data_IF_610737140455
#
_entry.id   IF_610737140455
#
_cell.length_a   1.000
_cell.length_b   1.000
_cell.length_c   1.000
_cell.angle_alpha   90.00
_cell.angle_beta   90.00
_cell.angle_gamma   90.00
#
_symmetry.space_group_name_H-M   'P 1'
#
loop_
_entity.id
_entity.type
_entity.pdbx_description
1 polymer ?
#
# COMPACT_ATOMS: atom_id res chain seq x y z
N UNK A 1 -0.82 11.49 12.18
CA UNK A 1 -0.88 12.54 11.44
C UNK A 1 -0.12 11.96 9.86
N UNK A 2 0.12 11.71 8.77
CA UNK A 2 0.68 11.56 7.53
C UNK A 2 0.99 13.29 7.06
N UNK A 3 2.35 13.16 6.43
CA UNK A 3 3.38 14.02 5.62
C UNK A 3 3.44 13.44 4.58
N UNK A 4 3.38 14.04 3.37
CA UNK A 4 3.76 13.64 2.34
C UNK A 4 4.73 15.17 2.15
N UNK A 5 5.96 14.11 1.53
CA UNK A 5 6.99 15.48 0.58
C UNK A 5 7.30 15.13 -0.60
N UNK A 6 7.55 15.82 -1.40
CA UNK A 6 7.96 15.56 -2.70
C UNK A 6 8.90 17.00 -3.33
N UNK A 7 10.55 15.99 -3.54
CA UNK A 7 11.24 16.95 -4.02
C UNK A 7 12.27 17.86 -2.53
N UNK A 8 11.66 17.94 -1.56
CA UNK A 8 12.14 18.40 -0.51
C UNK A 8 12.53 17.36 0.88
N UNK A 9 13.63 17.83 1.45
CA UNK A 9 13.64 16.70 3.00
C UNK A 9 13.02 16.87 3.63
N UNK A 10 12.32 15.93 4.61
CA UNK A 10 11.76 16.13 6.00
C UNK A 10 12.89 16.74 6.81
N UNK A 11 12.37 18.04 7.54
CA UNK A 11 12.99 18.52 9.07
C UNK A 11 13.54 17.05 9.46
N UNK A 12 14.67 17.35 10.09
CA UNK A 12 15.54 16.41 10.77
C UNK A 12 15.29 16.01 12.15
N UNK A 13 14.22 15.40 12.26
CA UNK A 13 14.37 14.65 13.88
C UNK A 13 15.73 14.49 14.96
N UNK A 14 15.57 15.12 15.97
CA UNK A 14 16.96 15.02 16.79
C UNK A 14 17.04 14.52 17.36
N UNK A 15 15.97 12.83 17.11
CA UNK A 15 16.90 11.51 17.07
C UNK A 15 18.37 10.96 16.36
N UNK A 16 18.08 12.13 14.84
CA UNK A 16 18.62 11.35 13.78
C UNK A 16 20.08 11.53 14.05
N UNK A 17 20.92 11.08 14.20
CA UNK A 17 22.81 10.77 14.73
C UNK A 17 22.97 12.38 13.71
N UNK A 18 24.02 13.13 14.14
CA UNK A 18 24.97 13.50 13.10
C UNK A 18 25.61 13.25 12.26
N UNK A 19 25.77 13.88 10.52
CA UNK A 19 26.46 12.74 9.51
C UNK A 19 25.27 11.56 8.70
N UNK A 20 24.23 11.05 9.79
CA UNK A 20 23.42 10.09 8.83
C UNK A 20 22.30 10.53 7.77
N UNK A 21 22.30 10.19 7.06
CA UNK A 21 21.99 10.61 5.81
C UNK A 21 20.24 9.53 5.43
N UNK A 22 19.67 11.03 4.72
CA UNK A 22 18.28 10.32 4.60
C UNK A 22 18.35 9.21 3.53
N UNK A 23 17.64 8.45 2.94
CA UNK A 23 17.00 7.67 2.48
C UNK A 23 17.53 7.99 0.73
N UNK A 24 18.42 7.80 0.00
CA UNK A 24 18.90 8.60 -1.51
C UNK A 24 17.94 8.57 -2.33
N UNK A 25 16.96 7.52 -2.39
CA UNK A 25 15.28 7.75 -3.19
C UNK A 25 14.19 8.27 -2.58
N UNK A 26 13.90 8.52 -1.32
CA UNK A 26 13.22 8.72 -0.57
C UNK A 26 13.12 7.13 0.20
N UNK A 27 11.78 7.54 1.24
CA UNK A 27 11.41 6.34 1.81
C UNK A 27 10.37 6.79 2.66
N UNK A 28 9.93 5.90 3.90
CA UNK A 28 9.22 6.10 5.14
C UNK A 28 9.70 6.37 6.32
N UNK A 29 9.26 7.46 7.31
CA UNK A 29 9.60 7.65 8.70
C UNK A 29 8.26 7.36 9.42
N UNK A 30 7.80 6.49 10.34
CA UNK A 30 6.79 6.63 11.17
C UNK A 30 7.78 6.96 12.45
N UNK A 31 6.98 8.23 13.23
CA UNK A 31 7.12 9.02 14.14
C UNK A 31 6.38 7.76 14.90
N UNK A 32 6.90 7.48 16.55
CA UNK A 32 5.78 6.93 17.15
C UNK A 32 6.45 7.40 18.75
N UNK A 33 5.72 7.14 19.86
CA UNK A 33 5.54 7.65 21.24
C UNK A 33 7.23 7.33 21.61
N UNK A 34 7.83 5.79 21.16
CA UNK A 34 9.07 5.13 21.49
C UNK A 34 10.54 5.43 20.65
N UNK A 35 10.14 6.53 19.35
CA UNK A 35 11.49 6.56 18.76
C UNK A 35 10.82 6.63 17.08
N UNK A 36 11.39 6.55 16.41
CA UNK A 36 11.11 6.35 14.84
C UNK A 36 11.89 5.38 14.13
N UNK A 37 11.11 4.69 13.23
CA UNK A 37 11.25 4.25 12.59
C UNK A 37 11.30 4.19 11.00
N UNK A 38 12.88 4.27 10.59
CA UNK A 38 12.89 4.98 8.80
C UNK A 38 12.87 3.66 7.99
N UNK A 39 12.44 3.41 6.44
CA UNK A 39 12.99 2.42 5.59
C UNK A 39 13.20 3.05 4.20
N UNK A 40 14.00 2.61 3.62
CA UNK A 40 14.06 3.24 1.86
C UNK A 40 13.23 3.09 1.02
N UNK A 41 13.01 3.39 0.33
CA UNK A 41 12.10 2.98 -0.94
C UNK A 41 11.47 1.41 -0.93
N UNK A 42 10.27 0.87 -0.94
CA UNK A 42 9.19 -0.14 -1.08
C UNK A 42 9.98 -0.72 0.21
N UNK A 43 9.59 -0.41 1.63
CA UNK A 43 10.21 -0.94 2.63
C UNK A 43 11.69 -1.61 2.66
N UNK A 44 12.51 -0.99 2.12
CA UNK A 44 14.24 -1.40 2.07
C UNK A 44 14.83 -1.25 3.48
N UNK A 45 15.56 -1.59 3.91
CA UNK A 45 16.27 -1.53 5.11
C UNK A 45 15.87 -0.98 6.29
N UNK A 46 14.69 -1.20 6.61
CA UNK A 46 14.30 -0.85 7.92
C UNK A 46 15.03 -0.42 8.92
N UNK A 47 14.94 0.33 9.89
CA UNK A 47 16.21 1.05 11.15
C UNK A 47 14.88 1.93 11.67
N UNK A 48 15.75 1.49 13.01
CA UNK A 48 15.17 2.37 14.36
C UNK A 48 16.23 3.55 14.38
N UNK A 49 15.49 4.44 14.85
CA UNK A 49 16.44 5.69 14.84
C UNK A 49 16.11 6.25 16.44
N UNK A 50 17.43 6.60 17.03
CA UNK A 50 18.75 6.30 17.48
C UNK A 50 19.28 4.97 16.64
N UNK A 51 20.38 4.80 16.51
CA UNK A 51 21.27 3.59 16.02
C UNK A 51 21.72 2.48 17.23
N UNK A 52 21.52 3.54 18.14
CA UNK A 52 21.45 2.24 19.96
C UNK A 52 20.20 1.78 19.78
N UNK A 53 19.28 1.63 19.76
CA UNK A 53 17.55 1.63 19.53
C UNK A 53 17.95 0.30 18.74
N UNK A 54 18.16 0.66 17.38
CA UNK A 54 18.82 -0.29 16.00
C UNK A 54 19.51 -1.70 16.53
N UNK A 55 20.51 -1.33 17.53
CA UNK A 55 21.35 -1.98 17.72
C UNK A 55 21.14 -2.44 19.05
N UNK A 56 19.90 -2.27 20.19
CA UNK A 56 19.10 -3.18 20.65
C UNK A 56 18.44 -3.91 20.51
N UNK A 57 17.73 -3.81 19.17
CA UNK A 57 16.33 -4.65 18.45
C UNK A 57 16.70 -5.92 18.35
N UNK A 58 15.97 -6.59 18.57
CA UNK A 58 16.35 -8.61 18.14
C UNK A 58 15.14 -7.87 17.10
N UNK A 59 15.43 -8.50 16.23
CA UNK A 59 14.71 -8.37 14.39
C UNK A 59 13.87 -10.25 14.97
N UNK A 60 12.21 -9.98 14.38
CA UNK A 60 11.80 -10.71 15.02
C UNK A 60 11.57 -11.75 13.64
N UNK A 61 11.63 -12.79 13.78
CA UNK A 61 11.63 -14.24 13.51
C UNK A 61 10.57 -14.04 12.12
N UNK A 62 11.73 -14.44 11.20
CA UNK A 62 10.79 -14.55 9.67
C UNK A 62 9.74 -15.67 10.16
N UNK A 63 8.36 -14.91 9.30
CA UNK A 63 7.15 -15.86 9.04
C UNK A 63 6.48 -16.23 7.81
N UNK A 64 6.96 -15.35 6.97
CA UNK A 64 6.77 -15.41 5.37
C UNK A 64 7.76 -15.75 4.56
N UNK A 65 8.00 -16.44 3.63
CA UNK A 65 8.33 -17.29 2.83
C UNK A 65 8.61 -16.14 2.19
N UNK A 66 10.13 -15.87 1.47
CA UNK A 66 10.84 -15.44 0.49
C UNK A 66 10.45 -15.75 -0.74
N UNK A 67 10.31 -14.76 -1.39
CA UNK A 67 10.32 -15.00 -3.04
C UNK A 67 11.00 -15.22 -3.70
N UNK A 68 11.41 -16.27 -4.06
CA UNK A 68 12.85 -16.67 -5.42
C UNK A 68 12.47 -16.21 -6.63
N UNK A 69 13.83 -15.15 -6.67
CA UNK A 69 14.18 -14.67 -8.14
C UNK A 69 13.51 -13.91 -8.25
N UNK A 70 12.85 -12.74 -7.62
CA UNK A 70 11.94 -11.76 -7.60
C UNK A 70 10.80 -11.56 -7.93
N UNK A 71 10.04 -10.67 -7.91
CA UNK A 71 8.25 -10.70 -7.46
C UNK A 71 8.02 -11.14 -9.35
N UNK A 72 8.65 -11.05 -10.33
CA UNK A 72 8.27 -11.78 -11.73
C UNK A 72 8.15 -12.89 -11.62
N UNK A 73 9.62 -13.29 -11.13
CA UNK A 73 9.58 -15.13 -10.81
C UNK A 73 8.44 -15.71 -9.82
N UNK A 74 7.83 -15.01 -9.35
CA UNK A 74 6.70 -15.34 -8.47
C UNK A 74 5.60 -15.56 -9.05
N UNK A 75 4.78 -14.76 -9.85
CA UNK A 75 3.94 -14.69 -10.51
C UNK A 75 4.12 -15.57 -11.74
N UNK A 76 5.23 -15.48 -12.44
CA UNK A 76 5.57 -16.84 -13.38
C UNK A 76 5.34 -18.25 -12.53
N UNK A 77 5.64 -18.86 -11.43
CA UNK A 77 5.53 -20.14 -10.86
C UNK A 77 4.20 -20.01 -10.41
N UNK A 78 3.39 -18.93 -9.91
CA UNK A 78 1.77 -19.62 -9.74
C UNK A 78 1.64 -19.70 -10.84
N UNK A 79 1.86 -18.86 -11.79
CA UNK A 79 1.15 -19.04 -13.46
C UNK A 79 1.05 -20.54 -13.68
N UNK A 80 2.22 -20.99 -13.76
CA UNK A 80 3.08 -22.58 -13.86
C UNK A 80 2.44 -23.29 -13.18
N UNK A 81 2.48 -22.99 -11.82
CA UNK A 81 1.56 -24.10 -10.80
C UNK A 81 -0.48 -24.20 -10.98
N UNK A 82 -0.52 -23.41 -11.74
CA UNK A 82 -2.02 -23.13 -11.77
C UNK A 82 -2.77 -22.62 -10.44
N UNK A 83 -2.06 -21.83 -9.53
CA UNK A 83 -2.33 -21.19 -8.75
C UNK A 83 -2.20 -19.65 -8.46
N UNK A 84 -3.34 -19.22 -8.43
CA UNK A 84 -2.93 -17.93 -8.60
C UNK A 84 -3.34 -17.07 -7.41
N UNK A 85 -3.67 -17.64 -6.47
CA UNK A 85 -3.42 -17.55 -4.94
C UNK A 85 -1.67 -17.22 -4.31
N UNK A 86 -0.93 -18.30 -5.36
CA UNK A 86 0.20 -18.84 -4.97
C UNK A 86 1.15 -17.22 -5.01
N UNK A 87 0.82 -16.49 -5.95
CA UNK A 87 1.49 -15.17 -6.04
C UNK A 87 1.31 -14.04 -4.95
N UNK A 88 2.38 -13.67 -4.72
CA UNK A 88 2.76 -12.38 -3.33
C UNK A 88 1.67 -11.10 -3.62
N UNK A 89 0.94 -10.96 -4.53
CA UNK A 89 0.08 -9.77 -4.88
C UNK A 89 -0.95 -10.35 -6.32
N UNK A 90 -1.71 -11.86 -5.53
CA UNK A 90 -2.34 -12.37 -6.16
C UNK A 90 -3.90 -11.25 -6.30
N UNK A 91 -4.84 -11.10 -7.25
CA UNK A 91 -5.98 -10.23 -7.65
C UNK A 91 -7.01 -10.08 -6.39
N UNK A 92 -6.67 -10.83 -5.79
CA UNK A 92 -7.51 -10.67 -4.42
C UNK A 92 -6.98 -9.68 -3.32
N UNK A 93 -5.75 -9.89 -3.32
CA UNK A 93 -4.72 -8.67 -2.88
C UNK A 93 -4.72 -7.55 -3.65
N UNK A 94 -4.77 -7.51 -4.73
CA UNK A 94 -4.27 -6.01 -5.39
C UNK A 94 -5.77 -5.70 -5.67
N UNK A 95 -6.60 -6.45 -5.65
CA UNK A 95 -8.25 -5.48 -6.30
C UNK A 95 -8.75 -4.88 -4.90
N UNK A 96 -8.21 -5.21 -3.75
CA UNK A 96 -8.62 -4.58 -2.78
C UNK A 96 -8.10 -3.27 -2.49
N UNK A 97 -6.85 -3.56 -3.06
CA UNK A 97 -5.36 -2.25 -2.85
C UNK A 97 -6.30 -1.55 -4.20
N UNK A 98 -6.42 -1.62 -5.03
CA UNK A 98 -6.92 -0.73 -6.24
C UNK A 98 -8.06 -0.22 -6.00
N UNK A 99 -9.15 -1.47 -5.29
CA UNK A 99 -10.66 -0.65 -4.69
C UNK A 99 -10.61 0.46 -3.89
N UNK A 100 -9.39 0.52 -2.84
CA UNK A 100 -9.68 1.85 -2.31
C UNK A 100 -8.75 3.19 -3.05
N UNK A 101 -7.34 2.52 -4.24
CA UNK A 101 -7.34 3.79 -4.82
C UNK A 101 -8.60 4.28 -5.73
N UNK A 102 -9.37 3.65 -5.83
CA UNK A 102 -10.87 3.88 -6.66
C UNK A 102 -11.58 5.22 -6.13
N UNK A 103 -11.86 4.50 -4.79
CA UNK A 103 -12.97 5.25 -3.97
C UNK A 103 -12.33 6.77 -3.51
N UNK A 104 -11.12 6.56 -3.42
CA UNK A 104 -10.64 8.11 -3.17
C UNK A 104 -10.56 8.94 -4.50
N UNK A 105 -10.71 8.63 -6.19
CA UNK A 105 -11.19 9.00 -6.96
C UNK A 105 -12.41 9.35 -6.78
N UNK A 106 -13.11 8.32 -6.69
CA UNK A 106 -15.40 8.87 -6.16
C UNK A 106 -15.17 10.13 -5.31
N UNK A 107 -14.53 9.90 -4.08
CA UNK A 107 -14.43 10.57 -2.99
C UNK A 107 -14.10 12.10 -3.82
N UNK A 108 -13.11 12.22 -4.02
CA UNK A 108 -12.92 13.74 -5.16
C UNK A 108 -13.75 14.33 -5.96
N UNK A 109 -14.74 13.41 -6.46
CA UNK A 109 -15.93 14.49 -7.04
C UNK A 109 -16.86 14.55 -6.26
N UNK A 110 -16.65 14.38 -4.84
CA UNK A 110 -17.77 14.82 -3.91
C UNK A 110 -17.47 15.73 -2.72
N UNK A 111 -16.81 16.57 -3.32
CA UNK A 111 -15.80 17.53 -1.79
C UNK A 111 -16.78 17.96 -0.97
N UNK A 112 -16.24 17.63 0.65
CA UNK A 112 -17.42 17.99 1.71
C UNK A 112 -18.26 16.69 2.03
N UNK A 113 -18.58 15.46 0.89
CA UNK A 113 -19.76 14.38 1.45
C UNK A 113 -18.69 13.48 2.06
N UNK A 114 -18.95 12.92 3.30
CA UNK A 114 -18.41 11.34 3.81
C UNK A 114 -19.29 10.61 2.95
N UNK A 115 -18.59 9.64 1.88
CA UNK A 115 -19.47 8.24 1.58
C UNK A 115 -18.69 7.33 2.05
N UNK A 116 -20.10 6.26 2.71
CA UNK A 116 -20.20 5.16 3.05
C UNK A 116 -20.23 4.13 2.24
N UNK A 117 -19.27 3.19 2.19
CA UNK A 117 -18.81 2.23 1.23
C UNK A 117 -19.21 1.08 2.31
N UNK A 118 -20.01 0.02 0.35
CA UNK A 118 -20.33 -1.41 1.35
C UNK A 118 -19.18 -2.18 0.04
N UNK A 119 -18.30 -2.70 0.40
CA UNK A 119 -17.49 -3.60 -0.36
C UNK A 119 -18.19 -5.24 -0.91
N UNK A 120 -18.97 -5.61 -0.12
CA UNK A 120 -19.43 -6.76 -0.30
C UNK A 120 -20.47 -6.56 -1.54
N UNK A 121 -21.64 -5.47 -1.62
CA UNK A 121 -21.93 -5.12 -2.13
C UNK A 121 -22.02 -4.21 -3.40
N UNK A 122 -20.50 -4.03 -3.33
CA UNK A 122 -19.68 -2.98 -4.02
C UNK A 122 -20.38 -1.63 -4.70
N UNK A 123 -21.42 -1.00 -3.48
CA UNK A 123 -21.79 0.44 -3.75
C UNK A 123 -21.56 1.60 -2.58
N UNK A 124 -21.98 2.53 -2.52
CA UNK A 124 -22.31 3.78 -1.93
C UNK A 124 -23.78 3.73 -1.15
N UNK A 125 -23.78 3.98 0.24
CA UNK A 125 -25.11 3.38 0.95
C UNK A 125 -25.74 4.71 1.18
N UNK A 126 -24.81 5.56 1.12
CA UNK A 126 -25.64 7.09 1.78
C UNK A 126 -25.43 8.34 1.17
N UNK A 127 -25.27 8.00 -0.68
CA UNK A 127 -25.26 9.01 -1.75
C UNK A 127 -24.98 8.68 -2.90
N UNK A 128 -26.77 8.54 -3.16
CA UNK A 128 -27.19 7.05 -4.38
C UNK A 128 -25.80 8.10 -5.64
N UNK A 129 -26.40 9.52 -6.31
CA UNK A 129 -25.55 9.77 -7.77
C UNK A 129 -23.88 9.27 -7.29
N UNK A 130 -23.16 9.31 -6.43
CA UNK A 130 -21.86 8.28 -6.26
C UNK A 130 -21.53 7.22 -7.27
N UNK A 131 -23.05 6.24 -7.05
CA UNK A 131 -22.67 5.12 -7.92
C UNK A 131 -22.39 5.25 -9.32
N UNK A 132 -23.10 6.23 -9.73
CA UNK A 132 -22.55 6.21 -11.52
C UNK A 132 -21.14 6.48 -11.76
N UNK A 133 -20.01 6.51 -10.69
CA UNK A 133 -18.86 6.65 -10.63
C UNK A 133 -18.38 5.64 -10.39
N UNK A 134 -19.26 4.26 -9.72
CA UNK A 134 -18.38 3.12 -8.83
C UNK A 134 -18.43 1.98 -10.08
N UNK A 135 -19.60 2.03 -11.11
CA UNK A 135 -19.67 1.08 -12.36
C UNK A 135 -19.64 2.05 -13.92
N UNK A 136 -18.37 1.39 -14.84
CA UNK A 136 -18.90 2.15 -16.15
C UNK A 136 -19.79 0.65 -17.08
N UNK A 137 -20.26 1.42 -18.32
CA UNK A 137 -21.35 0.87 -18.54
C UNK A 137 -19.88 -0.10 -20.18
N UNK A 138 -20.22 -1.39 -20.05
CA UNK A 138 -19.23 -2.12 -20.93
C UNK A 138 -19.42 -1.81 -22.06
N UNK A 139 -18.47 -1.65 -23.05
CA UNK A 139 -18.32 -1.76 -24.79
C UNK A 139 -19.53 -2.47 -24.76
N UNK A 140 -20.74 -1.97 -26.05
CA UNK A 140 -21.49 -3.48 -27.03
C UNK A 140 -20.23 -4.75 -27.04
N UNK A 141 -20.96 -5.56 -26.96
CA UNK A 141 -20.42 -7.04 -27.64
C UNK A 141 -19.38 -7.84 -26.01
N UNK A 142 -19.46 -6.55 -25.24
CA UNK A 142 -18.68 -7.10 -23.98
C UNK A 142 -18.99 -7.46 -22.25
N UNK A 143 -18.79 -8.45 -21.79
CA UNK A 143 -19.77 -8.41 -20.65
C UNK A 143 -18.81 -9.35 -19.94
N UNK A 144 -18.57 -9.35 -18.59
CA UNK A 144 -18.23 -9.57 -17.25
C UNK A 144 -19.27 -10.68 -16.64
N UNK A 145 -19.09 -12.39 -16.68
CA UNK A 145 -20.08 -13.46 -16.27
C UNK A 145 -19.89 -12.67 -14.70
N UNK A 146 -21.30 -12.44 -14.17
CA UNK A 146 -21.49 -11.91 -12.26
C UNK A 146 -21.39 -12.87 -11.50
N UNK A 147 -20.43 -13.77 -11.64
CA UNK A 147 -20.49 -14.61 -10.78
C UNK A 147 -18.88 -15.18 -10.44
N UNK A 148 -18.24 -14.36 -10.65
CA UNK A 148 -16.50 -14.38 -10.00
C UNK A 148 -16.68 -13.74 -9.08
#
# INVERSE_FOLDING_TARGET
KLTWREGQEPSRPKELEEGRKYPREGGVMYKGSKGILMNDVYGGSPRLVPETAMKAYKRPKKTLPRVQGGHEQDWIRACKAGKYDAAGAHFGYGGHLTEITLLGNVAKRFPGKKLLWNGEAMRITNHGPANDWVKRPYRDGWTLDETA
#
